data_IF_412531450509
#
_entry.id   IF_412531450509
#
_cell.length_a   1.000
_cell.length_b   1.000
_cell.length_c   1.000
_cell.angle_alpha   90.00
_cell.angle_beta   90.00
_cell.angle_gamma   90.00
#
_symmetry.space_group_name_H-M   'P 1'
#
loop_
_entity.id
_entity.type
_entity.pdbx_description
1 polymer ?
#
# COMPACT_ATOMS: atom_id res chain seq x y z
N UNK A 1 5.72 -8.52 13.50
CA UNK A 1 4.70 -8.71 12.30
C UNK A 1 4.44 -9.52 11.36
N UNK A 2 3.41 -9.93 11.16
CA UNK A 2 2.47 -11.10 10.86
C UNK A 2 2.07 -10.78 8.71
N UNK A 3 2.03 -11.24 8.11
CA UNK A 3 1.67 -11.31 6.81
C UNK A 3 -0.12 -11.59 6.90
N UNK A 4 -0.79 -10.66 6.57
CA UNK A 4 -2.47 -10.98 6.29
C UNK A 4 -2.82 -11.06 4.60
N UNK A 5 -4.26 -11.55 4.53
CA UNK A 5 -4.25 -11.82 2.95
C UNK A 5 -5.55 -10.86 3.58
N UNK A 6 -6.05 -9.93 2.55
CA UNK A 6 -7.55 -9.08 2.73
C UNK A 6 -8.15 -9.51 1.28
N UNK A 7 -9.55 -10.20 1.26
CA UNK A 7 -10.09 -10.35 0.27
C UNK A 7 -11.11 -9.37 0.64
N UNK A 8 -11.23 -8.20 -0.54
CA UNK A 8 -12.46 -7.62 -0.57
C UNK A 8 -12.89 -7.36 -1.92
N UNK A 9 -14.27 -8.28 -1.78
CA UNK A 9 -15.26 -8.42 -3.07
C UNK A 9 -14.80 -9.49 -3.52
N UNK A 10 -13.67 -8.75 -5.23
CA UNK A 10 -13.52 -9.27 -6.38
C UNK A 10 -11.82 -8.99 -6.17
N UNK A 11 -11.20 -8.36 -5.36
CA UNK A 11 -10.04 -7.72 -4.97
C UNK A 11 -9.27 -8.54 -4.29
N UNK A 12 -8.19 -8.86 -4.34
CA UNK A 12 -7.04 -9.61 -2.72
C UNK A 12 -5.93 -8.79 -3.33
N UNK A 13 -6.00 -8.06 -1.81
CA UNK A 13 -4.91 -7.18 -0.88
C UNK A 13 -3.83 -7.83 0.07
N UNK A 14 -2.54 -7.37 0.33
CA UNK A 14 -1.80 -7.81 1.38
C UNK A 14 -1.35 -6.87 2.43
N UNK A 15 -1.06 -7.14 3.44
CA UNK A 15 -0.77 -6.08 4.17
C UNK A 15 -0.17 -6.94 5.87
N UNK A 16 0.85 -5.94 6.16
CA UNK A 16 1.56 -6.85 7.53
C UNK A 16 1.10 -5.78 8.98
N UNK A 17 1.01 -6.44 9.81
CA UNK A 17 0.61 -6.01 10.84
C UNK A 17 0.74 -6.78 11.95
N UNK A 18 0.85 -6.47 13.44
CA UNK A 18 1.44 -6.90 14.45
C UNK A 18 0.44 -8.23 14.72
N UNK A 19 -0.89 -7.80 14.49
CA UNK A 19 -1.94 -8.30 15.47
C UNK A 19 -3.10 -8.46 14.41
N UNK A 20 -3.89 -9.26 14.31
CA UNK A 20 -5.26 -8.91 13.87
C UNK A 20 -6.48 -7.76 14.23
N UNK A 21 -6.21 -7.80 15.59
CA UNK A 21 -6.81 -6.29 16.02
C UNK A 21 -6.47 -4.95 15.08
N UNK A 22 -5.01 -4.73 15.09
CA UNK A 22 -4.55 -3.72 14.59
C UNK A 22 -4.87 -3.87 12.77
N UNK A 23 -5.04 -5.11 12.47
CA UNK A 23 -5.12 -4.69 10.60
C UNK A 23 -6.86 -4.76 10.48
N UNK A 24 -7.55 -4.61 11.84
CA UNK A 24 -8.97 -4.70 11.51
C UNK A 24 -9.00 -2.80 11.52
N UNK A 25 -8.25 -2.65 12.68
CA UNK A 25 -8.53 -1.13 12.43
C UNK A 25 -8.06 -0.38 11.12
N UNK A 26 -6.81 -0.67 10.63
CA UNK A 26 -6.17 -0.38 9.42
C UNK A 26 -6.83 -0.57 8.40
N UNK A 27 -7.83 -1.79 8.60
CA UNK A 27 -8.97 -2.05 7.68
C UNK A 27 -10.30 -0.81 7.35
N UNK A 28 -10.02 -0.18 7.60
CA UNK A 28 -11.34 1.34 7.87
C UNK A 28 -10.48 2.90 6.86
N UNK A 29 -8.82 2.04 7.00
CA UNK A 29 -7.88 2.94 6.64
C UNK A 29 -7.31 2.69 4.80
N UNK A 30 -7.56 1.64 4.75
CA UNK A 30 -6.84 0.77 3.24
C UNK A 30 -7.59 1.44 2.08
N UNK A 31 -9.36 1.82 2.26
CA UNK A 31 -9.71 2.63 0.98
C UNK A 31 -11.50 2.54 1.45
N UNK A 32 -11.91 4.53 1.76
CA UNK A 32 -13.19 4.31 1.99
C UNK A 32 -13.71 3.76 0.71
N UNK A 33 -13.49 3.82 -0.18
CA UNK A 33 -15.22 3.54 -1.36
C UNK A 33 -15.00 1.64 -0.97
N UNK A 34 -14.21 1.28 0.11
CA UNK A 34 -14.21 -0.17 0.40
C UNK A 34 -15.06 -0.44 2.06
N UNK A 35 -15.09 0.48 2.40
CA UNK A 35 -15.65 1.26 3.65
C UNK A 35 -17.08 -0.10 4.02
N UNK A 36 -17.42 -0.37 2.90
CA UNK A 36 -19.32 -1.12 3.10
C UNK A 36 -18.91 -2.38 2.42
N UNK A 37 -17.84 -2.89 1.78
CA UNK A 37 -17.86 -4.39 1.18
C UNK A 37 -17.27 -5.13 2.34
N UNK A 38 -17.61 -6.55 2.27
CA UNK A 38 -17.03 -7.22 3.33
C UNK A 38 -15.79 -7.29 3.11
N UNK A 39 -14.82 -7.31 3.61
CA UNK A 39 -13.13 -7.68 3.77
C UNK A 39 -13.30 -9.30 4.67
N UNK A 40 -12.90 -10.31 4.25
CA UNK A 40 -12.28 -11.14 4.81
C UNK A 40 -11.01 -10.67 5.30
N UNK A 41 -10.02 -11.43 6.29
CA UNK A 41 -8.85 -11.23 6.44
C UNK A 41 -8.34 -12.43 7.40
N UNK A 42 -7.44 -13.16 6.56
CA UNK A 42 -6.93 -14.29 6.70
C UNK A 42 -5.02 -13.97 6.75
N UNK A 43 -4.62 -14.54 8.04
CA UNK A 43 -3.19 -14.98 8.02
C UNK A 43 -2.73 -15.73 7.23
N UNK A 44 -1.72 -15.13 6.34
CA UNK A 44 -1.25 -16.17 5.45
C UNK A 44 -0.31 -17.05 6.02
N UNK A 45 -0.73 -18.19 5.29
CA UNK A 45 0.44 -19.30 6.27
C UNK A 45 1.33 -19.96 4.67
N UNK A 46 2.07 -20.35 4.39
CA UNK A 46 2.47 -21.09 3.07
C UNK A 46 3.45 -22.57 3.92
N UNK A 47 2.79 -23.29 4.05
CA UNK A 47 3.24 -24.99 3.97
C UNK A 47 4.20 -25.07 3.81
N UNK A 48 5.63 -25.12 4.54
CA UNK A 48 7.36 -25.69 4.10
C UNK A 48 7.72 -24.23 4.08
N UNK A 49 7.10 -23.14 4.44
CA UNK A 49 7.85 -21.79 4.39
C UNK A 49 7.69 -21.08 5.22
N UNK A 50 8.83 -20.37 5.46
CA UNK A 50 8.66 -19.47 6.85
C UNK A 50 8.56 -18.14 6.19
N UNK A 51 7.67 -16.96 6.72
CA UNK A 51 7.47 -15.58 5.56
C UNK A 51 8.43 -14.80 6.77
N UNK A 52 9.70 -14.12 6.73
CA UNK A 52 10.12 -13.26 7.32
C UNK A 52 9.49 -11.65 6.19
N UNK A 53 9.32 -10.73 6.99
CA UNK A 53 8.43 -9.54 6.80
C UNK A 53 10.13 -8.57 7.08
N UNK A 54 10.45 -7.95 6.37
CA UNK A 54 11.81 -7.00 6.21
C UNK A 54 11.26 -5.45 6.53
N UNK A 55 11.07 -4.70 7.12
CA UNK A 55 10.76 -3.28 7.05
C UNK A 55 11.97 -2.87 5.51
N UNK A 56 11.01 -2.53 4.68
CA UNK A 56 11.61 -1.82 3.29
C UNK A 56 12.18 -0.03 4.27
N UNK A 57 13.28 0.10 4.34
CA UNK A 57 13.85 1.14 4.76
C UNK A 57 13.89 2.37 3.28
N UNK A 58 13.03 2.75 3.05
CA UNK A 58 13.38 4.01 2.08
C UNK A 58 12.46 3.55 0.59
N UNK A 59 11.36 3.84 0.73
CA UNK A 59 10.67 4.28 -0.66
C UNK A 59 9.54 5.13 -0.09
N UNK A 60 10.24 6.37 0.13
CA UNK A 60 9.29 7.69 0.39
C UNK A 60 8.93 7.70 -0.95
N UNK A 61 7.61 7.45 -1.60
CA UNK A 61 7.14 7.53 -2.68
C UNK A 61 6.08 8.65 -2.43
N UNK A 62 7.21 10.06 -2.36
CA UNK A 62 5.86 10.53 -3.03
C UNK A 62 4.85 11.65 -2.50
N UNK A 63 4.37 12.38 -1.73
CA UNK A 63 3.56 12.71 -1.15
C UNK A 63 4.45 14.10 -1.02
N UNK A 64 4.90 14.60 -1.67
CA UNK A 64 5.15 16.51 -1.90
C UNK A 64 3.82 16.59 -2.94
N UNK A 65 3.46 17.55 -2.53
CA UNK A 65 1.96 18.13 -4.19
C UNK A 65 3.01 19.05 -4.57
N UNK A 66 4.49 19.17 -5.72
CA UNK A 66 5.17 19.58 -5.93
C UNK A 66 4.78 18.79 -7.56
N UNK A 67 3.60 19.59 -8.28
CA UNK A 67 3.72 19.41 -9.56
C UNK A 67 4.96 19.21 -10.49
N UNK A 68 5.21 18.51 -11.27
CA UNK A 68 7.13 18.28 -12.32
C UNK A 68 6.41 19.76 -13.33
N UNK A 69 7.15 21.06 -12.41
CA UNK A 69 7.18 21.72 -13.67
C UNK A 69 8.10 21.53 -15.15
N UNK A 70 6.98 21.31 -15.95
CA UNK A 70 7.59 20.74 -17.24
C UNK A 70 8.48 22.28 -17.96
N UNK A 71 10.11 21.85 -17.70
CA UNK A 71 10.55 23.21 -18.21
C UNK A 71 10.49 23.08 -19.55
N UNK A 72 9.74 23.57 -20.25
CA UNK A 72 9.61 23.59 -21.68
C UNK A 72 10.95 24.34 -22.11
N UNK A 73 11.60 24.11 -23.20
CA UNK A 73 12.96 24.14 -23.97
C UNK A 73 12.92 25.82 -23.96
N UNK A 74 14.23 26.80 -23.70
CA UNK A 74 14.87 28.08 -23.57
C UNK A 74 14.39 28.51 -25.05
N UNK A 75 13.30 29.73 -25.49
CA UNK A 75 13.33 30.05 -26.69
C UNK A 75 15.21 30.33 -27.14
N UNK A 76 15.64 30.10 -28.26
CA UNK A 76 16.92 30.89 -28.57
C UNK A 76 16.78 31.89 -28.56
N UNK A 77 17.55 32.92 -28.47
CA UNK A 77 17.28 34.63 -29.20
C UNK A 77 18.12 34.23 -30.45
N UNK A 78 17.68 34.49 -31.55
CA UNK A 78 18.02 34.60 -32.94
C UNK A 78 18.68 36.50 -32.39
N UNK A 79 19.62 36.27 -33.23
CA UNK A 79 20.43 37.94 -33.43
C UNK A 79 19.82 37.49 -34.84
#
# INVERSE_FOLDING_TARGET
MKLFKLEIGNTIAYAAAESLEEMNERKAEVDNTFAFLPVDVSELTIPGYDIILTPQEGTEGAADGTTPKRRGPKPKTAE
#
